data_IF_293277732184
#
_entry.id   IF_293277732184
#
_cell.length_a   1.000
_cell.length_b   1.000
_cell.length_c   1.000
_cell.angle_alpha   90.00
_cell.angle_beta   90.00
_cell.angle_gamma   90.00
#
_symmetry.space_group_name_H-M   'P 1'
#
loop_
_entity.id
_entity.type
_entity.pdbx_description
1 polymer ?
#
# COMPACT_ATOMS: atom_id res chain seq x y z
N UNK A 1 -5.45 4.39 38.75
CA UNK A 1 -4.58 3.78 38.41
C UNK A 1 -4.45 4.11 36.80
N UNK A 2 -3.94 5.03 36.10
CA UNK A 2 -4.03 5.45 34.48
C UNK A 2 -3.19 4.32 34.19
N UNK A 3 -3.70 3.68 33.13
CA UNK A 3 -3.03 2.57 32.22
C UNK A 3 -2.72 2.90 31.11
N UNK A 4 -1.49 3.00 30.76
CA UNK A 4 -1.03 3.52 29.52
C UNK A 4 -1.21 2.77 27.59
N UNK A 5 -0.73 3.17 26.70
CA UNK A 5 0.32 2.79 25.82
C UNK A 5 -0.90 1.77 24.82
N UNK A 6 -1.23 2.99 24.04
CA UNK A 6 -0.79 2.73 22.72
C UNK A 6 -1.34 4.05 21.58
N UNK A 7 0.02 5.10 21.70
CA UNK A 7 -0.19 6.30 20.35
C UNK A 7 0.21 5.42 19.23
N UNK A 8 -0.84 4.86 18.69
CA UNK A 8 -0.40 5.03 16.79
C UNK A 8 -0.02 6.60 16.50
N UNK A 9 1.29 6.28 16.66
CA UNK A 9 1.97 7.18 15.99
C UNK A 9 1.82 6.85 14.34
N UNK A 10 0.84 7.11 13.21
CA UNK A 10 0.27 7.33 12.35
C UNK A 10 1.05 8.22 11.39
N UNK A 11 2.01 7.82 10.33
CA UNK A 11 2.43 8.60 9.74
C UNK A 11 1.46 9.19 8.44
N UNK A 12 1.48 10.10 8.80
CA UNK A 12 0.50 11.27 7.23
C UNK A 12 1.22 11.01 6.06
N UNK A 13 0.40 9.95 5.40
CA UNK A 13 1.21 9.74 4.29
C UNK A 13 0.52 10.32 2.95
N UNK A 14 0.94 11.47 2.71
CA UNK A 14 0.08 12.17 1.24
C UNK A 14 0.84 11.93 0.09
N UNK A 15 -0.46 11.14 -0.23
CA UNK A 15 -0.16 10.11 -1.52
C UNK A 15 0.04 11.56 -3.10
N UNK A 16 0.91 11.69 -3.55
CA UNK A 16 0.89 12.28 -4.63
C UNK A 16 0.35 12.61 -6.00
N UNK A 17 -0.92 12.94 -5.94
CA UNK A 17 -2.32 12.73 -6.75
C UNK A 17 -1.50 12.98 -8.64
N UNK A 18 -0.33 12.74 -8.63
CA UNK A 18 -0.05 13.37 -9.76
C UNK A 18 -0.19 12.15 -11.30
N UNK A 19 -0.86 11.54 -11.08
CA UNK A 19 -1.24 9.85 -11.33
C UNK A 19 -2.73 10.31 -11.67
N UNK A 20 -3.51 10.32 -12.43
CA UNK A 20 -4.84 10.48 -13.53
C UNK A 20 -5.70 8.94 -12.21
N UNK A 21 -4.99 8.27 -12.33
CA UNK A 21 -5.38 6.44 -11.49
C UNK A 21 -5.74 6.57 -10.00
N UNK A 22 -4.93 7.58 -9.63
CA UNK A 22 -4.56 8.05 -7.65
C UNK A 22 -6.22 9.04 -7.20
N UNK A 23 -6.40 9.11 -8.43
CA UNK A 23 -8.28 10.04 -7.97
C UNK A 23 -9.36 8.89 -7.47
N UNK A 24 -8.84 7.57 -7.95
CA UNK A 24 -10.07 6.38 -7.73
C UNK A 24 -9.57 5.90 -6.48
N UNK A 25 -8.78 6.59 -5.91
CA UNK A 25 -8.69 6.61 -4.15
C UNK A 25 -8.73 7.44 -3.47
N UNK A 26 -9.03 8.58 -3.98
CA UNK A 26 -10.36 9.51 -3.21
C UNK A 26 -11.44 9.23 -2.44
N UNK A 27 -11.76 8.40 -2.65
CA UNK A 27 -13.32 7.60 -2.12
C UNK A 27 -12.92 6.41 -0.97
N UNK A 28 -11.28 5.92 -1.41
CA UNK A 28 -10.57 4.74 -0.41
C UNK A 28 -9.74 5.52 0.70
N UNK A 29 -9.95 7.00 1.12
CA UNK A 29 -8.78 7.81 2.15
C UNK A 29 -8.83 7.09 3.44
N UNK A 30 -9.85 5.77 3.69
CA UNK A 30 -9.80 5.29 4.93
C UNK A 30 -9.55 3.49 5.10
N UNK A 31 -8.38 3.81 4.12
CA UNK A 31 -8.18 2.26 4.27
C UNK A 31 -6.68 1.95 5.44
N UNK A 32 -7.67 1.33 6.23
CA UNK A 32 -6.84 0.41 7.29
C UNK A 32 -5.86 -0.42 7.04
N UNK A 33 -4.51 0.11 6.51
CA UNK A 33 -3.75 -1.06 6.31
C UNK A 33 -2.82 -1.70 7.61
N UNK A 34 -3.09 -3.20 7.33
CA UNK A 34 -2.20 -3.38 8.65
C UNK A 34 -0.93 -4.11 7.39
N UNK A 35 0.36 -3.55 7.61
CA UNK A 35 1.59 -3.66 7.57
C UNK A 35 2.51 -5.45 7.54
N UNK A 36 2.11 -5.58 8.51
CA UNK A 36 2.26 -7.50 9.49
C UNK A 36 1.47 -8.27 8.59
N UNK A 37 0.61 -8.02 7.72
CA UNK A 37 -0.31 -9.22 6.76
C UNK A 37 0.87 -9.77 5.97
N UNK A 38 0.44 -11.27 5.94
CA UNK A 38 1.28 -11.98 5.11
C UNK A 38 0.50 -12.18 3.72
N UNK A 39 1.54 -11.75 2.48
CA UNK A 39 1.23 -12.58 1.35
C UNK A 39 -0.39 -13.98 1.41
N UNK A 40 -1.37 -13.51 1.14
CA UNK A 40 -2.62 -14.74 0.96
C UNK A 40 -1.93 -16.17 0.06
N UNK A 41 -1.29 -15.73 -0.74
CA UNK A 41 -1.13 -17.23 -1.73
C UNK A 41 -0.03 -17.85 -0.83
N UNK A 42 1.11 -17.02 -0.44
CA UNK A 42 2.67 -18.08 -0.12
C UNK A 42 3.15 -17.74 1.27
N UNK A 43 2.13 -16.78 2.03
CA UNK A 43 2.51 -16.96 3.52
C UNK A 43 3.43 -15.78 3.88
N UNK A 44 4.04 -15.32 2.85
CA UNK A 44 5.31 -14.23 2.68
C UNK A 44 5.20 -13.12 3.79
N UNK A 45 6.08 -12.96 4.48
CA UNK A 45 5.55 -11.89 5.60
C UNK A 45 7.48 -10.62 5.30
N UNK A 46 6.95 -9.47 5.01
CA UNK A 46 7.75 -8.47 4.49
C UNK A 46 8.26 -8.53 2.92
N UNK A 47 8.16 -7.13 2.16
CA UNK A 47 7.92 -6.79 0.67
C UNK A 47 6.56 -7.27 0.32
N UNK A 48 5.64 -6.92 0.84
CA UNK A 48 3.97 -7.05 0.26
C UNK A 48 3.60 -6.44 0.27
N UNK A 49 3.16 -5.99 -1.24
CA UNK A 49 2.35 -5.35 -1.52
C UNK A 49 0.71 -5.36 -1.04
N UNK A 50 0.05 -4.18 -1.45
CA UNK A 50 -1.61 -4.16 -1.04
C UNK A 50 -2.23 -3.69 -2.33
N UNK A 51 -3.36 -4.04 -2.52
CA UNK A 51 -4.47 -3.76 -3.72
C UNK A 51 -4.81 -2.81 -3.46
N UNK A 52 -5.06 -1.11 -3.60
CA UNK A 52 -5.51 0.08 -3.02
C UNK A 52 -6.92 -0.31 -3.71
N UNK A 53 -7.24 -1.21 -4.68
CA UNK A 53 -8.97 -1.26 -4.81
C UNK A 53 -10.00 -2.26 -4.69
N UNK A 54 -8.90 -3.54 -4.11
CA UNK A 54 -9.67 -4.24 -3.27
C UNK A 54 -9.08 -4.60 -2.06
N UNK A 55 -7.76 -4.39 -1.44
CA UNK A 55 -7.52 -4.47 0.03
C UNK A 55 -6.64 -5.84 0.04
N UNK A 56 -6.63 -6.57 -0.49
CA UNK A 56 -5.72 -7.79 -0.96
C UNK A 56 -4.32 -7.38 -0.94
N UNK A 57 -3.54 -8.78 0.29
CA UNK A 57 -2.26 -8.51 0.55
C UNK A 57 -1.37 -9.72 -0.23
N UNK A 58 -0.22 -8.87 -1.14
CA UNK A 58 0.39 -10.24 -2.18
C UNK A 58 1.42 -9.66 -2.04
N UNK A 59 2.85 -10.82 -2.16
CA UNK A 59 3.97 -10.73 -2.52
C UNK A 59 4.42 -9.81 -3.88
N UNK A 60 5.30 -8.84 -3.14
CA UNK A 60 5.76 -7.98 -4.32
C UNK A 60 6.80 -8.74 -5.52
N UNK A 61 6.86 -8.24 -6.26
CA UNK A 61 7.72 -8.86 -7.61
C UNK A 61 8.83 -9.59 -7.52
N UNK A 62 9.74 -8.88 -6.31
CA UNK A 62 10.87 -9.21 -5.99
C UNK A 62 10.91 -10.76 -5.13
N UNK A 63 9.49 -11.02 -4.78
CA UNK A 63 9.55 -12.46 -4.28
C UNK A 63 9.27 -13.75 -4.95
N UNK A 64 7.75 -13.64 -4.67
CA UNK A 64 7.02 -14.43 -6.21
C UNK A 64 6.24 -13.82 -7.04
N UNK A 65 6.20 -12.57 -6.73
CA UNK A 65 5.50 -11.57 -7.81
C UNK A 65 3.66 -11.69 -8.04
N UNK A 66 3.17 -12.66 -6.59
CA UNK A 66 1.76 -12.67 -6.99
C UNK A 66 0.69 -11.30 -6.59
N UNK A 67 1.46 -10.27 -6.35
CA UNK A 67 0.73 -8.74 -6.71
C UNK A 67 0.93 -8.67 -8.18
N UNK A 68 1.76 -9.31 -8.81
CA UNK A 68 1.98 -9.03 -10.49
C UNK A 68 0.40 -10.12 -11.10
N UNK A 69 0.48 -11.00 -10.42
CA UNK A 69 -0.70 -12.33 -11.06
C UNK A 69 -1.89 -11.74 -10.53
N UNK A 70 -2.02 -10.88 -9.43
CA UNK A 70 -3.28 -10.56 -9.01
C UNK A 70 -3.60 -9.69 -9.91
N UNK A 71 -2.51 -8.87 -10.61
CA UNK A 71 -3.31 -7.56 -11.85
C UNK A 71 -3.23 -8.50 -12.57
N UNK A 72 -2.75 -9.28 -13.26
CA UNK A 72 -3.41 -9.86 -14.41
C UNK A 72 -4.67 -10.40 -13.99
N UNK A 73 -4.75 -11.23 -13.28
CA UNK A 73 -6.37 -11.73 -12.66
C UNK A 73 -7.49 -10.60 -12.83
N UNK A 74 -7.29 -9.62 -11.72
CA UNK A 74 -8.48 -8.55 -11.72
C UNK A 74 -8.45 -7.39 -12.62
N UNK A 75 -7.50 -7.29 -13.24
CA UNK A 75 -6.94 -5.82 -13.75
C UNK A 75 -6.81 -4.68 -12.70
N UNK A 76 -6.56 -4.77 -11.45
CA UNK A 76 -6.04 -3.61 -10.59
C UNK A 76 -4.86 -3.11 -10.55
N UNK A 77 -4.66 -2.03 -11.10
CA UNK A 77 -3.50 -1.63 -11.55
C UNK A 77 -2.98 -0.68 -10.42
N UNK A 78 -3.43 -0.51 -9.27
CA UNK A 78 -3.12 0.31 -8.00
C UNK A 78 -2.58 -0.83 -7.35
N UNK A 79 -1.36 0.26 -6.59
CA UNK A 79 -1.11 -1.51 -5.36
C UNK A 79 0.32 -0.53 -4.55
N UNK A 80 0.30 -0.83 -3.44
CA UNK A 80 1.03 0.15 -2.45
C UNK A 80 2.03 -0.96 -1.61
N UNK A 81 3.27 -0.62 -1.34
CA UNK A 81 4.47 -1.04 -0.66
C UNK A 81 4.60 -0.96 0.37
N UNK A 82 4.59 -2.39 1.02
CA UNK A 82 5.04 -2.22 2.57
C UNK A 82 6.25 -1.55 3.18
N UNK A 83 7.46 -1.60 2.16
CA UNK A 83 8.67 -1.68 2.31
C UNK A 83 8.91 -0.16 2.69
N UNK A 84 8.52 1.07 1.94
CA UNK A 84 8.68 2.20 1.61
C UNK A 84 7.09 3.00 1.21
N UNK A 85 6.00 2.65 1.42
CA UNK A 85 4.91 3.39 1.65
C UNK A 85 4.63 3.90 0.27
N UNK A 86 5.70 3.46 -1.09
CA UNK A 86 5.17 3.80 -2.66
C UNK A 86 3.75 3.56 -2.90
N UNK A 87 3.58 4.19 -4.13
CA UNK A 87 2.03 3.23 -4.45
C UNK A 87 2.94 3.22 -6.08
N UNK A 88 2.47 1.98 -6.48
CA UNK A 88 2.49 1.20 -8.06
C UNK A 88 1.55 1.36 -9.19
N UNK A 89 1.76 2.59 -9.54
CA UNK A 89 0.37 1.91 -11.03
C UNK A 89 1.25 1.21 -12.45
N UNK A 90 0.41 0.13 -12.38
CA UNK A 90 0.96 -0.98 -13.63
C UNK A 90 0.47 -0.51 -14.81
N UNK A 91 -0.36 0.38 -14.79
CA UNK A 91 -0.63 0.82 -16.35
C UNK A 91 -0.12 2.44 -16.68
N UNK A 92 0.83 3.23 -15.89
CA UNK A 92 1.57 4.08 -16.05
C UNK A 92 3.28 3.37 -16.20
N UNK A 93 3.31 2.16 -15.91
CA UNK A 93 4.84 2.22 -15.02
C UNK A 93 5.55 2.74 -14.10
N UNK A 94 4.75 3.17 -13.60
CA UNK A 94 5.84 5.01 -12.40
C UNK A 94 5.15 4.48 -11.23
N UNK A 95 6.65 4.71 -10.38
CA UNK A 95 6.30 4.47 -8.61
C UNK A 95 5.70 6.13 -8.77
N UNK A 96 4.71 6.57 -7.54
CA UNK A 96 4.97 7.50 -6.95
C UNK A 96 5.10 7.21 -5.05
N UNK A 97 6.20 8.23 -4.67
CA UNK A 97 6.64 8.06 -3.41
C UNK A 97 5.26 9.22 -2.77
N UNK A 98 4.99 8.16 -1.82
CA UNK A 98 4.30 8.86 -0.81
C UNK A 98 4.92 9.51 0.19
N UNK A 99 4.84 11.34 0.34
CA UNK A 99 5.51 11.77 0.85
C UNK A 99 5.05 12.06 2.45
N UNK A 100 5.87 11.49 2.92
CA UNK A 100 5.64 11.31 4.68
C UNK A 100 5.95 12.75 5.37
N UNK A 101 4.88 13.81 5.25
CA UNK A 101 5.43 14.65 6.19
C UNK A 101 6.08 14.38 7.46
N UNK A 102 7.35 14.90 7.68
CA UNK A 102 7.10 15.01 9.61
C UNK A 102 6.10 16.05 9.72
N UNK A 103 5.12 15.52 10.22
CA UNK A 103 4.57 16.60 11.32
C UNK A 103 5.52 17.39 12.04
N UNK A 104 5.49 18.47 11.86
CA UNK A 104 5.71 19.35 12.74
C UNK A 104 4.89 20.05 13.03
N UNK A 105 5.03 19.17 14.59
CA UNK A 105 4.70 19.88 15.51
C UNK A 105 5.20 21.45 16.04
#
# INVERSE_FOLDING_TARGET
MASGGLECTGFAVELKLDCPHVNLLSEVASLHIDVRKPCESCGNIGENWVCLICSVVMCSRYVKSHMVDHNAQSGHMLVLSFSDLSVWCYVCDSCKSAFALPTMI
#
